data_IF_004162684065
#
_entry.id   IF_004162684065
#
_cell.length_a   1.000
_cell.length_b   1.000
_cell.length_c   1.000
_cell.angle_alpha   90.00
_cell.angle_beta   90.00
_cell.angle_gamma   90.00
#
_symmetry.space_group_name_H-M   'P 1'
#
loop_
_entity.id
_entity.type
_entity.pdbx_description
1 polymer ?
#
# COMPACT_ATOMS: atom_id res chain seq x y z
N UNK A 1 2.66 18.26 21.33
CA UNK A 1 2.17 19.34 20.10
C UNK A 1 2.31 19.44 18.90
N UNK A 2 2.00 18.56 17.45
CA UNK A 2 2.84 18.15 16.79
C UNK A 2 3.00 19.26 15.54
N UNK A 3 4.49 19.51 15.15
CA UNK A 3 4.80 20.71 14.36
C UNK A 3 4.35 20.27 12.82
N UNK A 4 4.06 21.22 12.38
CA UNK A 4 3.05 21.16 10.61
C UNK A 4 4.51 21.22 9.64
N UNK A 5 4.36 20.77 8.80
CA UNK A 5 5.87 20.73 7.80
C UNK A 5 5.68 21.58 6.98
N UNK A 6 5.32 22.99 6.77
CA UNK A 6 5.73 24.04 6.49
C UNK A 6 7.19 24.59 6.30
N UNK A 7 7.79 24.95 5.58
CA UNK A 7 9.21 25.63 5.10
C UNK A 7 9.19 26.53 5.91
N UNK A 8 9.24 27.00 7.19
CA UNK A 8 8.92 28.16 7.83
C UNK A 8 10.42 28.96 7.78
N UNK A 9 9.98 29.35 6.96
CA UNK A 9 11.80 30.55 6.73
C UNK A 9 11.96 31.67 7.84
N UNK A 10 12.12 31.14 8.85
CA UNK A 10 12.54 32.02 9.94
C UNK A 10 13.65 32.60 9.96
N UNK A 11 14.12 33.44 9.08
CA UNK A 11 15.50 34.48 9.02
C UNK A 11 15.61 35.45 10.48
N UNK A 12 14.91 34.59 11.39
CA UNK A 12 14.23 35.77 12.49
C UNK A 12 15.95 35.63 13.42
N UNK A 13 16.49 34.28 14.10
CA UNK A 13 17.52 34.54 15.12
C UNK A 13 18.68 35.81 14.80
N UNK A 14 18.92 35.69 13.39
CA UNK A 14 20.18 36.00 12.82
C UNK A 14 19.93 37.75 12.50
N UNK A 15 18.86 37.99 12.30
CA UNK A 15 18.88 39.74 12.74
C UNK A 15 19.02 39.58 14.39
N UNK A 16 18.13 39.36 15.39
CA UNK A 16 18.96 39.33 16.86
C UNK A 16 20.26 39.34 17.32
N UNK A 17 20.77 38.24 16.50
CA UNK A 17 22.38 38.65 16.86
C UNK A 17 23.03 39.55 16.24
N UNK A 18 22.62 40.04 15.26
CA UNK A 18 22.58 41.59 14.68
C UNK A 18 22.28 42.81 15.64
N UNK A 19 20.85 42.81 16.24
CA UNK A 19 21.11 43.78 16.58
C UNK A 19 21.90 43.87 18.33
N UNK A 20 22.23 42.66 18.74
CA UNK A 20 22.69 42.68 19.99
C UNK A 20 24.36 43.18 19.68
N UNK A 21 24.61 42.45 18.44
CA UNK A 21 26.24 42.97 18.22
C UNK A 21 26.03 44.18 17.97
N UNK A 22 25.14 44.47 17.55
CA UNK A 22 24.83 46.34 17.01
C UNK A 22 25.59 47.05 18.56
N UNK A 23 24.17 46.72 19.36
CA UNK A 23 24.27 46.89 20.74
C UNK A 23 25.83 47.11 20.96
N UNK A 24 26.06 45.88 21.43
CA UNK A 24 27.90 45.40 21.61
C UNK A 24 28.48 46.89 21.53
N UNK A 25 28.53 46.62 19.93
CA UNK A 25 29.89 47.75 19.35
C UNK A 25 29.51 48.94 19.75
N UNK A 26 28.27 49.54 19.95
CA UNK A 26 27.79 50.82 20.05
C UNK A 26 28.15 51.58 21.82
N UNK A 27 27.87 50.37 22.91
CA UNK A 27 28.70 50.36 23.87
C UNK A 27 29.96 50.37 24.00
N UNK A 28 31.20 49.44 23.66
CA UNK A 28 32.35 49.51 23.22
C UNK A 28 33.01 50.74 22.58
N UNK A 29 32.20 51.75 21.52
CA UNK A 29 32.59 52.71 20.80
C UNK A 29 31.98 53.66 22.32
N UNK A 30 30.78 54.09 22.92
CA UNK A 30 30.87 54.72 23.79
C UNK A 30 31.54 54.71 25.37
N UNK A 31 31.94 53.35 25.53
CA UNK A 31 33.21 53.18 26.52
C UNK A 31 34.35 54.19 25.98
N UNK A 32 35.47 53.94 24.86
CA UNK A 32 36.26 54.27 24.25
C UNK A 32 35.64 55.96 24.50
N UNK A 33 35.19 56.35 23.89
CA UNK A 33 34.60 58.10 23.92
C UNK A 33 34.49 58.84 24.90
N UNK A 34 33.69 58.01 26.01
CA UNK A 34 33.40 59.03 27.12
C UNK A 34 34.08 58.37 28.65
N UNK A 35 35.12 57.76 28.48
CA UNK A 35 36.12 56.96 29.62
C UNK A 35 34.74 56.52 30.53
N UNK A 36 33.51 56.39 30.72
CA UNK A 36 33.01 55.96 31.33
C UNK A 36 32.64 54.24 31.72
N UNK A 37 33.15 54.08 32.85
CA UNK A 37 32.96 52.48 33.21
C UNK A 37 32.42 51.40 32.97
N UNK A 38 30.44 52.28 32.95
CA UNK A 38 29.32 51.42 32.69
C UNK A 38 28.86 50.98 31.29
N UNK A 39 29.56 51.68 30.58
CA UNK A 39 29.29 50.88 28.56
C UNK A 39 30.44 50.04 29.09
N UNK A 40 31.61 50.10 29.38
CA UNK A 40 32.81 49.50 28.96
C UNK A 40 32.00 47.71 29.78
N UNK A 41 31.49 47.62 30.93
CA UNK A 41 30.94 46.59 32.07
C UNK A 41 29.65 45.99 31.04
N UNK A 42 28.56 46.99 30.22
CA UNK A 42 27.86 46.38 29.18
C UNK A 42 28.32 45.78 28.55
N UNK A 43 29.31 46.46 27.09
CA UNK A 43 30.05 45.61 26.48
C UNK A 43 30.77 44.30 26.80
N UNK A 44 31.21 44.20 28.01
CA UNK A 44 31.59 42.67 28.40
C UNK A 44 30.89 41.44 28.75
N UNK A 45 29.52 42.30 28.95
CA UNK A 45 28.04 41.50 29.86
C UNK A 45 27.41 40.97 28.38
N UNK A 46 27.52 41.90 27.19
CA UNK A 46 27.14 41.61 25.74
C UNK A 46 27.87 40.44 24.67
N UNK A 47 29.01 41.14 25.21
CA UNK A 47 29.97 40.11 24.24
C UNK A 47 30.00 38.79 24.88
N UNK A 48 29.97 38.67 26.65
CA UNK A 48 30.13 37.33 26.92
C UNK A 48 28.31 36.61 26.76
N UNK A 49 27.27 37.15 26.64
CA UNK A 49 25.67 36.77 26.16
C UNK A 49 26.34 36.32 24.65
N UNK A 50 27.05 36.87 23.80
CA UNK A 50 27.17 36.55 22.74
C UNK A 50 27.76 35.22 22.59
N UNK A 51 29.27 35.35 23.09
CA UNK A 51 29.85 34.36 23.25
C UNK A 51 28.99 32.47 23.70
N UNK A 52 28.51 33.08 24.90
CA UNK A 52 27.68 32.41 25.85
C UNK A 52 26.37 31.69 24.60
N UNK A 53 25.65 32.11 24.25
CA UNK A 53 24.71 31.48 23.23
C UNK A 53 25.47 30.82 21.86
N UNK A 54 26.43 31.48 21.40
CA UNK A 54 27.20 30.74 19.99
C UNK A 54 27.50 29.43 20.55
N UNK A 55 28.28 29.36 21.64
CA UNK A 55 28.62 28.28 21.93
C UNK A 55 27.20 27.32 22.40
N UNK A 56 26.30 27.44 23.20
CA UNK A 56 25.67 27.13 23.44
C UNK A 56 24.71 26.13 22.43
N UNK A 57 24.25 27.17 21.33
CA UNK A 57 23.47 26.56 19.94
C UNK A 57 24.51 25.64 19.01
N UNK A 58 25.86 26.28 18.93
CA UNK A 58 26.88 24.96 18.53
C UNK A 58 26.91 23.92 19.34
N UNK A 59 26.65 23.58 20.93
CA UNK A 59 26.57 22.54 21.47
C UNK A 59 25.54 21.72 20.87
N UNK A 60 24.61 22.44 20.82
CA UNK A 60 23.08 21.98 21.41
C UNK A 60 22.57 20.44 20.35
N UNK A 61 23.48 20.62 18.89
CA UNK A 61 23.36 20.04 17.43
C UNK A 61 24.42 18.52 17.78
N UNK A 62 25.24 19.29 18.30
CA UNK A 62 26.63 18.19 18.68
C UNK A 62 26.67 17.03 19.87
N UNK A 63 26.99 15.98 19.37
CA UNK A 63 26.84 14.77 20.68
C UNK A 63 25.54 14.27 20.34
N UNK A 64 24.60 14.31 19.52
CA UNK A 64 23.35 13.96 19.13
C UNK A 64 23.26 12.96 18.84
N UNK A 65 22.96 11.47 19.03
CA UNK A 65 22.63 10.03 17.85
C UNK A 65 21.04 10.15 17.92
N UNK A 66 20.62 9.96 16.66
CA UNK A 66 19.66 9.61 16.97
C UNK A 66 19.00 8.21 16.40
N UNK A 67 17.54 7.21 16.73
CA UNK A 67 17.32 6.39 15.94
C UNK A 67 15.66 6.13 16.13
N UNK A 68 15.61 5.39 15.02
CA UNK A 68 14.21 5.59 14.46
C UNK A 68 13.87 3.37 14.40
N UNK A 69 13.07 3.00 15.03
CA UNK A 69 12.89 1.74 15.34
C UNK A 69 11.11 1.41 14.95
N UNK A 70 11.37 0.60 13.92
CA UNK A 70 10.06 0.10 13.05
C UNK A 70 9.63 -1.49 13.51
N UNK A 71 8.64 -1.97 13.77
CA UNK A 71 8.32 -3.25 14.38
C UNK A 71 8.36 -4.49 12.73
N UNK A 72 8.49 -3.10 11.57
CA UNK A 72 8.40 -3.91 9.76
C UNK A 72 8.92 -3.07 9.22
N UNK A 73 9.16 -3.36 8.07
CA UNK A 73 9.42 -2.70 6.81
C UNK A 73 7.95 -2.89 5.96
N UNK A 74 7.06 -3.43 6.49
CA UNK A 74 5.92 -3.51 5.72
C UNK A 74 4.70 -2.99 6.80
N UNK A 75 3.62 -2.33 5.89
CA UNK A 75 2.07 -1.70 6.46
C UNK A 75 1.34 -2.13 5.73
N UNK A 76 0.11 -1.97 5.68
CA UNK A 76 -1.09 -1.98 4.97
C UNK A 76 -1.99 -0.90 5.15
N UNK A 77 -2.63 -0.63 3.71
CA UNK A 77 -3.60 0.73 3.58
C UNK A 77 -4.86 0.00 5.01
N UNK A 78 -5.27 1.26 5.46
CA UNK A 78 -6.50 0.79 6.41
C UNK A 78 -5.74 0.60 7.87
N UNK A 79 -4.53 0.07 8.23
CA UNK A 79 -3.64 -0.20 9.37
C UNK A 79 -2.90 1.02 9.79
N UNK A 80 -2.74 0.96 11.24
CA UNK A 80 -1.88 1.78 11.70
C UNK A 80 -0.29 1.61 11.55
N UNK A 81 1.02 2.29 11.23
CA UNK A 81 1.78 2.23 11.05
C UNK A 81 2.42 2.68 13.11
N UNK A 82 3.40 1.85 13.78
CA UNK A 82 3.91 2.19 14.97
C UNK A 82 5.45 2.42 15.01
N UNK A 83 5.93 3.75 15.06
CA UNK A 83 7.03 3.50 15.07
C UNK A 83 7.71 4.32 16.55
N UNK A 84 8.75 3.95 16.81
CA UNK A 84 9.58 3.98 18.16
C UNK A 84 10.61 5.20 18.10
N UNK A 85 10.43 6.52 18.28
CA UNK A 85 11.85 6.87 18.34
C UNK A 85 12.56 6.86 19.64
N UNK A 86 14.43 7.06 19.43
CA UNK A 86 15.17 7.79 20.71
C UNK A 86 15.83 8.90 20.07
N UNK A 87 15.63 9.65 20.43
CA UNK A 87 16.71 10.49 20.91
C UNK A 87 17.94 10.75 22.20
N UNK A 88 19.41 10.73 21.58
CA UNK A 88 20.55 9.93 22.97
C UNK A 88 21.23 11.20 22.81
N UNK A 89 21.68 11.84 23.88
CA UNK A 89 22.81 13.08 24.11
C UNK A 89 23.60 12.06 24.85
N UNK A 90 24.77 11.80 23.46
CA UNK A 90 26.27 11.72 24.89
C UNK A 90 27.01 12.62 24.74
N UNK A 91 26.95 14.18 24.84
CA UNK A 91 27.95 15.31 25.89
C UNK A 91 27.96 15.43 27.15
N UNK A 92 28.14 15.69 27.79
CA UNK A 92 28.43 16.00 29.28
C UNK A 92 27.17 17.23 29.35
N UNK A 93 27.27 17.88 28.49
CA UNK A 93 26.22 19.39 28.45
C UNK A 93 24.69 18.86 28.49
N UNK A 94 23.96 19.45 28.99
CA UNK A 94 22.41 19.65 28.70
C UNK A 94 22.44 19.86 27.23
N UNK A 95 20.60 19.55 26.75
CA UNK A 95 20.04 20.04 25.69
C UNK A 95 19.08 21.10 25.73
N UNK A 96 18.93 22.14 25.36
CA UNK A 96 17.70 23.05 25.69
C UNK A 96 16.99 23.12 24.20
N UNK A 97 15.66 22.82 24.22
CA UNK A 97 14.81 23.64 23.09
C UNK A 97 15.26 23.33 21.62
N UNK A 98 14.88 22.01 21.98
CA UNK A 98 15.62 20.76 21.06
C UNK A 98 14.02 20.75 20.01
N UNK A 99 14.19 20.65 18.68
CA UNK A 99 13.41 20.65 17.65
C UNK A 99 13.60 19.41 16.77
N UNK A 100 12.69 18.19 16.31
CA UNK A 100 13.09 17.37 15.93
C UNK A 100 12.35 17.57 14.54
N UNK A 101 12.92 17.54 13.56
CA UNK A 101 11.77 17.33 12.12
C UNK A 101 12.09 16.27 11.49
N UNK A 102 10.92 15.82 11.23
CA UNK A 102 11.28 14.24 10.09
C UNK A 102 10.74 14.79 8.82
N UNK A 103 11.16 14.04 7.99
CA UNK A 103 10.96 14.43 6.46
C UNK A 103 10.51 13.40 5.96
N UNK A 104 9.56 12.43 6.28
CA UNK A 104 9.33 11.22 5.77
C UNK A 104 8.08 11.35 4.36
N UNK A 105 8.22 10.29 3.59
CA UNK A 105 7.40 10.64 2.37
C UNK A 105 5.59 10.12 2.84
N UNK A 106 5.52 9.33 3.62
CA UNK A 106 4.64 8.86 4.06
C UNK A 106 3.34 9.81 4.37
N UNK A 107 1.93 9.66 3.40
CA UNK A 107 1.31 10.82 3.92
C UNK A 107 0.66 10.65 5.24
N UNK A 108 0.37 11.50 5.92
CA UNK A 108 0.07 12.54 7.29
C UNK A 108 0.66 11.36 8.07
N UNK A 109 1.72 11.29 8.01
CA UNK A 109 3.09 11.01 8.71
C UNK A 109 3.40 12.43 9.83
N UNK A 110 3.37 12.58 11.08
CA UNK A 110 4.13 13.64 12.16
C UNK A 110 4.77 13.08 12.66
N UNK A 111 6.09 12.57 13.03
CA UNK A 111 6.81 12.22 13.72
C UNK A 111 7.76 13.22 14.67
N UNK A 112 7.75 15.15 14.16
CA UNK A 112 8.44 16.21 14.42
C UNK A 112 7.86 16.13 15.57
N UNK A 113 8.47 16.72 16.67
CA UNK A 113 8.65 16.32 18.19
C UNK A 113 9.78 17.62 18.75
N UNK A 114 9.34 17.89 19.96
CA UNK A 114 10.02 19.45 20.79
C UNK A 114 10.23 18.58 21.62
N UNK A 115 11.71 18.89 22.24
CA UNK A 115 12.32 18.54 23.44
C UNK A 115 12.64 19.88 24.01
N UNK A 116 12.13 20.24 24.91
CA UNK A 116 12.27 21.46 25.75
C UNK A 116 13.65 21.65 26.52
N UNK A 117 13.91 20.31 26.98
CA UNK A 117 15.17 19.57 27.98
C UNK A 117 15.85 18.29 27.55
N UNK A 118 17.12 17.76 27.44
CA UNK A 118 17.73 16.32 26.84
C UNK A 118 18.69 16.41 27.92
N UNK A 119 18.30 16.00 29.06
CA UNK A 119 19.59 15.55 30.56
C UNK A 119 21.48 15.24 29.59
N UNK A 120 21.84 15.77 30.27
CA UNK A 120 23.85 14.64 30.08
C UNK A 120 23.67 13.34 30.31
N UNK A 121 24.17 13.11 28.97
CA UNK A 121 24.70 11.53 28.73
C UNK A 121 23.03 11.00 28.76
N UNK A 122 22.06 11.36 28.58
CA UNK A 122 20.70 10.85 28.53
C UNK A 122 19.77 10.60 27.30
N UNK A 123 18.50 9.86 27.21
CA UNK A 123 17.79 9.48 26.22
C UNK A 123 16.21 10.14 26.75
N UNK A 124 15.61 10.25 25.67
CA UNK A 124 14.32 10.50 25.04
C UNK A 124 13.99 9.59 24.27
N UNK A 125 12.84 9.15 24.38
CA UNK A 125 11.93 8.33 23.42
C UNK A 125 10.41 8.84 23.40
N UNK A 126 9.61 8.74 21.96
CA UNK A 126 8.48 8.81 21.88
C UNK A 126 8.09 7.83 21.01
N UNK A 127 6.47 7.44 20.42
CA UNK A 127 6.31 6.71 19.76
C UNK A 127 4.64 7.31 19.17
N UNK A 128 5.31 7.20 17.51
CA UNK A 128 3.95 7.84 16.71
C UNK A 128 3.33 6.81 16.33
N UNK A 129 1.88 6.94 15.97
CA UNK A 129 1.04 5.82 14.96
C UNK A 129 1.06 6.96 13.95
N UNK A 130 0.60 6.20 12.74
CA UNK A 130 0.30 7.00 11.52
C UNK A 130 -0.91 5.88 10.82
N UNK A 131 -1.64 5.84 10.35
CA UNK A 131 -2.30 5.51 9.62
C UNK A 131 -2.31 5.46 8.14
N UNK A 132 -1.83 4.56 7.47
CA UNK A 132 -1.98 3.94 6.38
C UNK A 132 -2.88 4.07 5.13
N UNK A 133 -2.82 5.56 4.30
CA UNK A 133 -4.48 6.10 3.79
C UNK A 133 -3.69 5.73 2.48
N UNK A 134 -2.68 5.62 1.90
CA UNK A 134 -2.55 4.85 0.20
C UNK A 134 -1.16 4.22 0.48
N UNK A 135 -1.71 3.42 -0.46
CA UNK A 135 -0.56 1.93 -0.59
C UNK A 135 0.89 2.81 -1.55
N UNK A 136 2.22 2.33 -1.24
CA UNK A 136 3.21 2.56 -1.44
C UNK A 136 4.45 2.14 -1.34
N UNK A 137 5.78 2.75 -1.94
CA UNK A 137 7.11 2.84 -1.30
C UNK A 137 7.04 4.86 -0.68
N UNK A 138 7.23 4.16 0.41
CA UNK A 138 7.85 5.37 1.41
C UNK A 138 8.88 5.46 1.74
N UNK A 139 9.50 6.35 1.86
CA UNK A 139 11.00 6.76 2.55
C UNK A 139 10.38 7.13 3.72
N UNK A 140 10.96 6.96 4.74
CA UNK A 140 10.56 7.33 6.28
C UNK A 140 12.21 7.95 7.12
N UNK A 141 12.08 9.38 7.54
CA UNK A 141 13.23 10.02 6.92
C UNK A 141 13.44 10.59 5.73
N UNK A 142 14.40 11.51 5.50
CA UNK A 142 15.68 11.51 6.87
C UNK A 142 14.74 12.73 7.96
N UNK A 143 15.81 12.83 8.79
CA UNK A 143 15.18 13.80 9.77
C UNK A 143 16.82 14.48 10.08
N UNK A 144 15.80 16.08 10.50
CA UNK A 144 16.67 17.82 10.99
C UNK A 144 16.17 17.66 12.40
N UNK A 145 17.47 18.17 13.07
CA UNK A 145 17.50 18.31 14.14
C UNK A 145 18.37 19.88 14.25
N UNK A 146 17.15 20.49 15.08
CA UNK A 146 17.26 22.49 15.30
C UNK A 146 17.82 22.28 16.53
N UNK A 147 18.42 22.98 17.09
CA UNK A 147 18.57 23.28 18.70
C UNK A 147 19.05 25.21 18.30
N UNK A 148 18.46 25.77 19.51
CA UNK A 148 19.29 27.27 19.81
C UNK A 148 20.02 27.18 21.03
N UNK A 149 19.99 28.36 21.41
CA UNK A 149 20.83 28.96 22.83
C UNK A 149 19.47 29.51 23.27
N UNK A 150 19.23 29.78 25.05
CA UNK A 150 18.46 30.40 25.64
C UNK A 150 17.56 31.60 24.98
N UNK A 151 18.48 32.60 24.55
CA UNK A 151 18.29 33.78 24.26
C UNK A 151 17.56 33.75 22.95
N UNK A 152 18.05 32.87 22.00
CA UNK A 152 17.54 32.77 20.63
C UNK A 152 18.00 33.65 19.49
N UNK A 153 19.58 33.61 19.83
CA UNK A 153 20.19 34.52 19.12
C UNK A 153 20.81 33.61 17.82
N UNK A 154 21.12 32.35 18.02
CA UNK A 154 21.57 31.21 16.91
C UNK A 154 20.70 30.28 17.28
N UNK A 155 20.83 29.51 15.91
CA UNK A 155 19.77 28.23 15.53
C UNK A 155 20.82 27.49 14.52
N UNK A 156 21.35 26.31 15.44
CA UNK A 156 21.66 25.54 14.45
C UNK A 156 20.40 24.46 13.85
N UNK A 157 21.54 23.83 12.93
CA UNK A 157 20.60 22.33 12.23
C UNK A 157 21.31 21.79 11.55
N UNK A 158 21.21 20.41 11.93
CA UNK A 158 22.20 18.85 12.05
C UNK A 158 21.13 18.38 11.46
N UNK A 159 21.33 17.81 9.99
CA UNK A 159 20.47 16.76 8.92
C UNK A 159 20.99 15.29 9.53
N UNK A 160 20.54 14.36 9.64
CA UNK A 160 20.50 13.22 9.57
C UNK A 160 20.40 12.34 8.83
N UNK A 161 21.25 11.81 7.89
CA UNK A 161 20.78 10.96 6.90
C UNK A 161 20.36 9.57 6.93
N UNK A 162 20.61 9.00 8.26
CA UNK A 162 19.48 7.57 8.40
C UNK A 162 17.67 8.18 8.11
N UNK A 163 17.46 6.80 6.64
CA UNK A 163 15.87 6.69 6.39
C UNK A 163 16.10 5.32 6.47
N UNK A 164 14.80 4.41 6.63
CA UNK A 164 14.25 3.47 5.68
C UNK A 164 13.46 3.50 4.79
N UNK A 165 13.42 2.86 3.87
CA UNK A 165 12.35 2.07 3.25
C UNK A 165 10.77 1.45 3.98
N UNK A 166 9.77 1.74 3.84
CA UNK A 166 7.98 1.01 4.24
C UNK A 166 7.86 1.12 3.13
N UNK A 167 7.49 -0.29 2.79
CA UNK A 167 6.30 -0.85 1.53
C UNK A 167 4.75 -0.73 2.24
N UNK A 168 3.98 0.23 2.13
CA UNK A 168 2.46 0.18 2.49
C UNK A 168 1.68 -0.83 1.30
N UNK A 169 1.31 -1.76 1.35
CA UNK A 169 0.23 -2.67 0.78
C UNK A 169 -0.94 -2.32 0.92
N UNK A 170 -1.68 -2.55 -0.55
CA UNK A 170 -3.29 -2.31 -0.49
C UNK A 170 -4.24 -3.02 0.64
N UNK A 171 -5.31 -2.70 0.88
CA UNK A 171 -6.21 -3.42 1.56
C UNK A 171 -6.14 -4.37 1.14
N UNK A 172 -6.80 -5.20 2.17
CA UNK A 172 -7.30 -6.48 1.62
C UNK A 172 -8.85 -6.99 2.39
N UNK A 173 -10.31 -6.78 1.83
CA UNK A 173 -11.42 -7.21 2.31
C UNK A 173 -11.36 -8.21 1.99
N UNK A 174 -12.80 -8.77 3.06
CA UNK A 174 -13.72 -9.77 2.91
C UNK A 174 -13.56 -9.95 1.32
N UNK A 175 -14.04 -11.38 1.36
CA UNK A 175 -14.15 -12.05 -0.13
C UNK A 175 -15.52 -13.01 0.38
N UNK A 176 -16.74 -12.96 -0.47
CA UNK A 176 -17.63 -13.92 0.09
C UNK A 176 -18.54 -14.18 -1.74
N UNK A 177 -19.18 -15.17 -1.41
CA UNK A 177 -20.11 -15.39 -2.71
C UNK A 177 -19.37 -16.22 -3.97
N UNK A 178 -17.66 -16.07 -3.80
CA UNK A 178 -16.76 -15.92 -4.91
C UNK A 178 -17.15 -17.08 -5.83
N UNK A 179 -17.18 -16.60 -7.00
CA UNK A 179 -18.48 -18.02 -7.52
C UNK A 179 -17.02 -19.43 -8.04
N UNK A 180 -17.51 -20.40 -7.88
CA UNK A 180 -16.85 -21.52 -8.41
C UNK A 180 -17.06 -21.88 -9.63
N UNK A 181 -15.86 -21.88 -10.68
CA UNK A 181 -16.86 -22.15 -12.12
C UNK A 181 -16.82 -24.02 -12.05
N UNK A 182 -18.37 -24.19 -12.62
CA UNK A 182 -18.35 -25.42 -12.49
C UNK A 182 -18.09 -25.78 -13.68
N UNK A 183 -16.80 -26.80 -13.96
CA UNK A 183 -16.37 -27.47 -15.15
C UNK A 183 -16.72 -27.21 -16.39
N UNK A 184 -16.99 -26.52 -17.14
CA UNK A 184 -17.42 -26.68 -18.74
C UNK A 184 -17.14 -28.09 -19.64
N UNK A 185 -17.92 -29.10 -19.71
CA UNK A 185 -17.68 -30.07 -20.49
C UNK A 185 -17.49 -30.03 -21.51
N UNK A 186 -16.39 -30.62 -22.79
CA UNK A 186 -17.63 -30.48 -24.02
C UNK A 186 -18.56 -31.30 -24.51
N UNK A 187 -19.88 -31.03 -24.91
CA UNK A 187 -20.72 -31.65 -24.70
C UNK A 187 -22.00 -31.25 -24.08
N UNK A 188 -22.17 -30.08 -23.02
CA UNK A 188 -23.06 -28.99 -22.58
C UNK A 188 -24.42 -29.08 -21.90
N UNK A 189 -23.71 -30.19 -21.04
CA UNK A 189 -24.92 -30.11 -19.37
C UNK A 189 -23.87 -29.51 -18.25
N UNK A 190 -24.85 -28.72 -17.69
CA UNK A 190 -24.46 -27.91 -16.26
C UNK A 190 -24.42 -28.37 -14.95
N UNK A 191 -24.18 -29.80 -14.77
CA UNK A 191 -24.41 -30.70 -13.54
C UNK A 191 -23.19 -30.92 -12.84
N UNK A 192 -23.56 -30.70 -11.47
CA UNK A 192 -22.61 -31.42 -10.27
C UNK A 192 -22.59 -32.63 -10.41
N UNK A 193 -22.08 -33.21 -11.58
CA UNK A 193 -21.42 -34.73 -11.66
C UNK A 193 -20.04 -34.87 -11.60
N UNK A 194 -19.68 -36.06 -10.69
CA UNK A 194 -18.10 -36.44 -10.74
C UNK A 194 -17.99 -36.76 -12.26
N UNK A 195 -17.25 -35.99 -12.56
CA UNK A 195 -16.63 -36.08 -14.01
C UNK A 195 -16.35 -37.30 -14.69
N UNK A 196 -16.76 -37.58 -16.17
CA UNK A 196 -16.90 -38.16 -16.98
C UNK A 196 -15.16 -38.22 -17.76
N UNK A 197 -14.24 -37.38 -17.25
CA UNK A 197 -12.75 -37.59 -18.02
C UNK A 197 -11.86 -38.51 -17.13
N UNK A 198 -10.65 -38.55 -17.73
CA UNK A 198 -9.68 -39.49 -17.48
C UNK A 198 -9.09 -38.19 -17.05
N UNK A 199 -8.37 -37.87 -15.61
CA UNK A 199 -6.83 -37.16 -15.33
C UNK A 199 -5.82 -38.02 -15.22
N UNK A 200 -4.66 -37.81 -15.44
CA UNK A 200 -3.48 -38.17 -14.99
C UNK A 200 -3.79 -38.92 -13.44
N UNK A 201 -4.01 -37.96 -11.90
CA UNK A 201 -4.19 -38.40 -11.24
C UNK A 201 -5.63 -39.54 -10.79
N UNK A 202 -5.57 -40.83 -10.96
CA UNK A 202 -6.52 -41.38 -10.56
C UNK A 202 -6.53 -41.12 -9.14
N UNK A 203 -7.63 -41.13 -8.11
CA UNK A 203 -8.16 -41.35 -7.06
C UNK A 203 -8.62 -42.33 -6.35
N UNK A 204 -8.93 -43.18 -6.95
CA UNK A 204 -9.75 -44.45 -6.32
C UNK A 204 -10.26 -44.91 -7.38
N UNK A 205 -11.12 -45.85 -7.34
CA UNK A 205 -11.50 -47.01 -7.37
C UNK A 205 -13.56 -46.95 -6.81
N UNK A 206 -14.30 -47.23 -7.79
CA UNK A 206 -15.70 -47.58 -7.86
C UNK A 206 -16.26 -48.47 -8.56
N UNK A 207 -17.65 -49.32 -8.19
CA UNK A 207 -18.00 -50.10 -9.09
C UNK A 207 -18.91 -49.62 -9.90
N UNK A 208 -19.07 -49.95 -11.29
CA UNK A 208 -19.82 -49.37 -12.50
C UNK A 208 -21.26 -49.01 -12.20
N UNK A 209 -21.71 -48.03 -12.88
CA UNK A 209 -22.68 -47.64 -12.88
C UNK A 209 -23.32 -47.45 -14.63
N UNK A 210 -24.58 -48.04 -15.15
CA UNK A 210 -24.64 -47.94 -16.00
C UNK A 210 -24.98 -45.97 -16.94
N UNK A 211 -24.15 -46.21 -17.86
CA UNK A 211 -24.22 -44.81 -18.37
C UNK A 211 -22.10 -44.29 -17.87
N UNK A 212 -21.51 -45.01 -17.15
CA UNK A 212 -19.92 -44.85 -17.01
C UNK A 212 -19.67 -45.51 -18.17
N UNK A 213 -18.53 -44.74 -19.13
CA UNK A 213 -17.45 -45.07 -20.09
C UNK A 213 -16.61 -45.95 -19.94
N UNK A 214 -16.67 -46.98 -21.05
CA UNK A 214 -16.25 -48.72 -20.76
C UNK A 214 -14.86 -48.02 -21.03
N UNK A 215 -14.03 -47.08 -21.55
CA UNK A 215 -12.84 -47.02 -21.67
C UNK A 215 -12.15 -46.28 -20.04
N UNK A 216 -12.86 -46.29 -18.98
CA UNK A 216 -12.75 -46.37 -17.84
C UNK A 216 -12.80 -47.29 -16.93
N UNK A 217 -13.01 -48.57 -17.38
CA UNK A 217 -13.25 -50.07 -16.42
C UNK A 217 -11.70 -50.31 -16.08
N UNK A 218 -10.92 -50.49 -15.15
CA UNK A 218 -9.63 -51.14 -14.41
C UNK A 218 -10.07 -52.41 -14.38
N UNK A 219 -9.53 -53.03 -15.91
CA UNK A 219 -9.68 -54.39 -16.38
C UNK A 219 -8.97 -54.98 -15.93
N UNK A 220 -7.51 -55.16 -14.81
CA UNK A 220 -7.11 -55.47 -14.01
C UNK A 220 -7.84 -55.91 -12.32
N UNK A 221 -8.87 -54.68 -11.91
CA UNK A 221 -9.29 -54.70 -10.70
C UNK A 221 -10.73 -55.91 -11.04
N UNK A 222 -11.26 -55.15 -12.16
CA UNK A 222 -12.63 -55.89 -12.68
C UNK A 222 -12.38 -57.63 -12.69
N UNK A 223 -11.28 -58.12 -13.67
CA UNK A 223 -11.07 -59.66 -13.61
C UNK A 223 -10.70 -59.82 -12.18
N UNK A 224 -9.87 -59.43 -11.43
CA UNK A 224 -10.04 -59.99 -9.74
C UNK A 224 -10.67 -59.43 -8.96
N UNK A 225 -11.94 -59.03 -9.53
CA UNK A 225 -13.13 -58.94 -8.22
C UNK A 225 -14.16 -59.41 -8.94
N UNK A 226 -14.50 -60.19 -9.95
CA UNK A 226 -15.68 -60.25 -11.25
C UNK A 226 -16.86 -59.15 -10.71
N UNK A 227 -16.53 -58.04 -10.86
CA UNK A 227 -17.36 -57.51 -10.93
C UNK A 227 -16.80 -55.95 -11.82
N UNK A 228 -17.46 -55.26 -12.42
CA UNK A 228 -17.07 -53.94 -13.13
C UNK A 228 -16.68 -52.85 -12.62
N UNK A 229 -15.35 -52.28 -12.34
CA UNK A 229 -14.89 -51.49 -11.47
C UNK A 229 -14.43 -49.90 -12.75
N UNK A 230 -14.65 -49.17 -12.21
CA UNK A 230 -14.39 -47.71 -12.89
C UNK A 230 -13.29 -46.90 -12.18
N UNK A 231 -11.89 -46.46 -12.91
CA UNK A 231 -11.39 -45.71 -12.17
C UNK A 231 -12.11 -44.19 -11.87
N UNK A 232 -12.22 -43.68 -10.91
CA UNK A 232 -12.41 -42.37 -9.96
C UNK A 232 -11.34 -41.58 -10.33
N UNK A 233 -11.37 -40.49 -11.08
CA UNK A 233 -10.58 -39.17 -11.49
C UNK A 233 -11.13 -38.04 -10.54
N UNK A 234 -10.20 -37.08 -9.65
CA UNK A 234 -10.49 -36.26 -9.18
C UNK A 234 -10.79 -34.81 -10.21
N UNK A 235 -11.41 -33.98 -10.00
CA UNK A 235 -11.17 -32.64 -10.75
C UNK A 235 -10.09 -31.79 -9.78
N UNK A 236 -9.07 -31.53 -10.99
CA UNK A 236 -7.99 -31.33 -10.04
C UNK A 236 -7.51 -30.34 -9.17
N UNK A 237 -7.16 -30.30 -7.66
CA UNK A 237 -7.55 -29.19 -6.80
C UNK A 237 -6.31 -27.97 -7.05
N UNK A 238 -5.43 -28.37 -8.05
CA UNK A 238 -4.61 -27.60 -8.61
C UNK A 238 -4.66 -26.54 -9.57
N UNK A 239 -6.35 -26.18 -10.44
CA UNK A 239 -6.70 -25.44 -11.35
C UNK A 239 -5.93 -24.36 -10.55
N UNK A 240 -4.91 -23.57 -11.26
CA UNK A 240 -4.65 -22.39 -11.19
C UNK A 240 -5.53 -21.02 -11.13
N UNK A 241 -5.65 -19.93 -10.39
CA UNK A 241 -5.95 -18.83 -10.22
C UNK A 241 -5.13 -17.53 -10.82
N UNK A 242 -5.44 -16.79 -12.48
CA UNK A 242 -4.20 -16.03 -12.68
C UNK A 242 -5.42 -14.77 -12.77
N UNK A 243 -4.73 -13.62 -12.14
CA UNK A 243 -5.55 -12.04 -11.90
C UNK A 243 -5.18 -11.22 -12.94
N UNK A 244 -6.50 -10.83 -13.37
CA UNK A 244 -5.74 -10.70 -14.57
C UNK A 244 -5.87 -8.69 -14.14
N UNK A 245 -5.11 -7.71 -13.73
CA UNK A 245 -5.48 -6.52 -13.48
C UNK A 245 -5.31 -5.08 -14.70
N UNK A 246 -5.96 -5.01 -14.87
CA UNK A 246 -6.30 -3.65 -15.95
C UNK A 246 -5.54 -2.22 -15.01
N UNK A 247 -4.79 -1.86 -15.80
CA UNK A 247 -4.00 -0.41 -15.56
C UNK A 247 -3.47 0.52 -16.60
N UNK A 248 -4.46 -0.18 -17.78
CA UNK A 248 -4.06 0.88 -18.84
C UNK A 248 -4.75 2.36 -18.41
N UNK A 249 -3.95 3.45 -18.74
CA UNK A 249 -4.10 4.75 -18.47
C UNK A 249 -6.19 5.39 -18.55
N UNK A 250 -5.97 5.32 -20.01
CA UNK A 250 -7.57 5.70 -20.45
C UNK A 250 -8.34 5.53 -19.86
N UNK A 251 -9.03 4.19 -18.98
CA UNK A 251 -10.02 3.85 -18.47
C UNK A 251 -9.63 4.36 -16.79
N UNK A 252 -9.14 4.72 -15.84
CA UNK A 252 -8.68 4.89 -14.78
C UNK A 252 -9.26 6.21 -14.57
N UNK A 253 -10.84 6.48 -13.93
CA UNK A 253 -11.16 7.75 -13.21
C UNK A 253 -10.38 7.45 -11.96
N UNK A 254 -10.51 8.80 -11.43
CA UNK A 254 -10.22 9.15 -9.75
C UNK A 254 -10.79 10.63 -9.45
N UNK A 255 -11.93 10.50 -8.43
CA UNK A 255 -12.51 11.25 -8.05
C UNK A 255 -11.65 12.48 -7.13
N UNK A 256 -12.15 14.38 -7.74
CA UNK A 256 -11.75 15.15 -7.21
C UNK A 256 -12.54 15.87 -6.36
N UNK A 257 -12.33 15.11 -5.01
CA UNK A 257 -13.18 16.05 -3.69
C UNK A 257 -12.61 17.39 -3.87
N UNK A 258 -13.63 17.77 -2.82
CA UNK A 258 -13.58 19.28 -2.98
C UNK A 258 -12.81 19.68 -1.52
N UNK A 259 -12.27 21.31 -1.81
CA UNK A 259 -11.18 21.26 -0.60
C UNK A 259 -12.11 21.45 0.91
N UNK A 260 -12.99 21.96 0.82
CA UNK A 260 -13.78 21.65 1.92
C UNK A 260 -14.25 20.04 2.64
N UNK A 261 -14.26 18.96 1.25
CA UNK A 261 -14.32 17.80 2.14
C UNK A 261 -12.90 17.47 2.34
N UNK A 262 -12.19 17.67 2.14
CA UNK A 262 -10.00 16.80 2.38
C UNK A 262 -10.60 17.42 3.78
N UNK A 263 -10.90 18.81 3.98
CA UNK A 263 -10.54 19.76 5.37
C UNK A 263 -11.61 19.00 5.99
N UNK A 264 -12.47 18.42 6.11
CA UNK A 264 -13.24 17.63 6.96
C UNK A 264 -12.95 16.33 6.97
N UNK A 265 -12.43 15.59 5.76
CA UNK A 265 -11.65 14.83 6.29
C UNK A 265 -10.35 14.44 6.67
N UNK A 266 -9.67 15.37 6.47
CA UNK A 266 -8.18 15.42 7.27
C UNK A 266 -8.59 15.86 8.72
N UNK A 267 -9.44 16.62 9.22
CA UNK A 267 -9.92 16.71 10.14
C UNK A 267 -10.12 15.70 11.50
N UNK A 268 -10.40 14.43 10.86
CA UNK A 268 -11.45 13.50 11.42
C UNK A 268 -10.08 13.17 12.26
N UNK A 269 -9.88 12.42 13.43
CA UNK A 269 -9.00 11.78 14.34
C UNK A 269 -8.63 10.28 13.83
N UNK A 270 -7.61 10.04 14.04
CA UNK A 270 -6.68 8.79 13.79
C UNK A 270 -7.32 7.52 14.29
N UNK A 271 -8.07 7.76 15.04
CA UNK A 271 -9.51 7.07 16.12
C UNK A 271 -10.79 6.30 14.70
N UNK A 272 -11.30 7.58 15.16
CA UNK A 272 -12.74 7.71 13.86
C UNK A 272 -12.17 6.76 12.61
N UNK A 273 -11.10 7.34 11.96
CA UNK A 273 -10.45 6.52 10.98
C UNK A 273 -9.94 4.95 10.87
N UNK A 274 -9.69 4.50 11.89
CA UNK A 274 -9.29 3.21 11.86
C UNK A 274 -11.03 2.56 12.41
N UNK A 275 -11.98 2.63 12.49
CA UNK A 275 -13.58 2.06 12.44
C UNK A 275 -13.83 1.48 11.18
N UNK A 276 -13.13 3.18 10.17
CA UNK A 276 -14.05 2.39 8.64
C UNK A 276 -13.03 2.22 7.75
N UNK A 277 -13.27 1.28 6.92
CA UNK A 277 -12.03 1.73 5.84
C UNK A 277 -12.41 2.77 4.55
N UNK A 278 -11.78 3.62 4.26
CA UNK A 278 -12.12 5.14 3.56
C UNK A 278 -10.84 4.45 2.36
N UNK A 279 -10.89 3.87 0.94
CA UNK A 279 -9.72 4.11 0.08
C UNK A 279 -9.83 5.56 -0.63
N UNK A 280 -8.37 6.11 -0.89
CA UNK A 280 -8.53 7.14 -2.23
C UNK A 280 -9.59 7.22 -2.96
N UNK A 281 -10.24 7.98 -3.69
CA UNK A 281 -11.62 7.55 -4.48
C UNK A 281 -11.47 7.49 -5.84
N UNK A 282 -10.51 6.53 -5.95
CA UNK A 282 -10.38 6.09 -7.29
C UNK A 282 -10.87 4.81 -8.25
N UNK A 283 -10.41 4.45 -9.69
CA UNK A 283 -10.88 2.61 -9.86
C UNK A 283 -9.50 2.09 -9.78
N UNK A 284 -8.37 3.01 -9.84
CA UNK A 284 -6.83 2.62 -9.55
C UNK A 284 -7.10 1.38 -7.84
N UNK A 285 -7.33 2.45 -7.08
CA UNK A 285 -7.37 1.50 -5.40
C UNK A 285 -8.13 0.69 -5.26
N UNK A 286 -9.61 0.77 -6.33
CA UNK A 286 -10.83 -0.21 -5.78
C UNK A 286 -10.32 -1.73 -6.43
N UNK A 287 -9.55 -1.48 -7.85
CA UNK A 287 -9.21 -2.20 -8.56
C UNK A 287 -7.66 -3.14 -8.39
N UNK A 288 -7.21 -2.25 -7.61
CA UNK A 288 -5.57 -2.90 -6.93
C UNK A 288 -6.06 -3.37 -5.29
N UNK A 289 -7.18 -2.78 -4.61
CA UNK A 289 -7.48 -3.74 -4.01
C UNK A 289 -8.65 -5.09 -3.70
N UNK A 290 -9.45 -4.88 -4.98
CA UNK A 290 -9.57 -5.98 -5.63
C UNK A 290 -8.99 -7.65 -5.91
N UNK A 291 -7.99 -7.22 -6.28
CA UNK A 291 -7.14 -8.33 -6.88
C UNK A 291 -6.36 -8.73 -5.95
N UNK A 292 -5.80 -7.51 -4.51
CA UNK A 292 -5.26 -8.15 -3.31
C UNK A 292 -6.06 -9.24 -2.77
N UNK A 293 -7.10 -8.88 -2.41
CA UNK A 293 -8.12 -9.28 -1.72
C UNK A 293 -8.74 -10.70 -2.27
N UNK A 294 -8.84 -10.98 -3.71
CA UNK A 294 -8.74 -12.11 -4.03
C UNK A 294 -7.77 -13.29 -4.37
N UNK A 295 -6.31 -12.59 -4.00
CA UNK A 295 -4.74 -13.09 -3.97
C UNK A 295 -5.32 -13.85 -2.59
N UNK A 296 -5.59 -13.32 -1.59
CA UNK A 296 -5.45 -12.96 0.12
C UNK A 296 -6.60 -14.12 -0.07
N UNK A 297 -7.77 -14.74 -0.61
CA UNK A 297 -8.42 -15.13 -0.17
C UNK A 297 -8.18 -16.84 -1.19
N UNK A 298 -7.38 -16.81 -2.21
CA UNK A 298 -7.25 -18.48 -3.03
C UNK A 298 -5.99 -18.59 -2.26
N UNK A 299 -4.64 -17.80 -2.06
CA UNK A 299 -3.64 -18.02 -1.16
C UNK A 299 -4.01 -18.86 0.52
N UNK A 300 -5.27 -18.23 0.58
CA UNK A 300 -5.14 -19.49 2.11
C UNK A 300 -6.94 -20.29 2.20
N UNK A 301 -7.55 -20.69 0.61
CA UNK A 301 -7.59 -21.70 0.31
C UNK A 301 -6.70 -22.66 -0.32
N UNK A 302 -5.45 -22.49 -0.20
CA UNK A 302 -4.12 -23.36 -0.71
C UNK A 302 -4.61 -23.33 -1.76
N UNK A 303 -4.66 -22.33 -2.89
CA UNK A 303 -4.88 -22.74 -4.21
C UNK A 303 -3.47 -22.27 -4.87
N UNK A 304 -2.70 -22.12 -6.25
CA UNK A 304 -1.99 -21.07 -6.76
C UNK A 304 -2.58 -19.89 -7.30
N UNK A 305 -1.89 -19.13 -7.50
CA UNK A 305 -2.45 -17.79 -7.42
C UNK A 305 -1.05 -16.77 -8.66
N UNK A 306 -1.65 -16.64 -9.58
CA UNK A 306 -0.43 -15.65 -10.45
C UNK A 306 -1.12 -14.64 -10.61
N UNK A 307 0.11 -13.33 -11.05
CA UNK A 307 -0.83 -12.05 -11.34
C UNK A 307 -0.35 -11.45 -12.80
N UNK A 308 -0.70 -10.78 -13.39
CA UNK A 308 -0.60 -9.96 -14.83
C UNK A 308 -1.52 -8.67 -14.54
N UNK A 309 -0.33 -7.63 -14.78
CA UNK A 309 -0.37 -6.43 -14.90
C UNK A 309 0.63 -5.64 -15.85
N UNK A 310 -0.32 -4.99 -16.82
CA UNK A 310 0.72 -4.30 -17.53
C UNK A 310 0.82 -2.62 -17.60
N UNK A 311 1.16 -2.04 -16.52
CA UNK A 311 1.32 -1.08 -15.50
C UNK A 311 2.65 -0.04 -16.09
N UNK A 312 3.50 0.67 -15.41
CA UNK A 312 4.94 0.97 -15.49
C UNK A 312 5.53 0.02 -16.33
N UNK A 313 5.10 -1.20 -16.16
CA UNK A 313 6.29 -2.40 -16.50
C UNK A 313 5.17 -3.49 -16.98
N UNK A 314 5.79 -4.80 -17.68
CA UNK A 314 5.35 -5.88 -18.02
C UNK A 314 4.99 -6.55 -16.53
N UNK A 315 4.44 -6.52 -15.24
CA UNK A 315 4.26 -6.99 -14.33
C UNK A 315 3.63 -9.07 -14.69
N UNK A 316 4.29 -9.94 -14.35
CA UNK A 316 3.99 -11.25 -14.73
C UNK A 316 4.35 -12.19 -13.62
N UNK A 317 3.66 -12.30 -12.37
CA UNK A 317 4.25 -13.19 -11.50
C UNK A 317 3.63 -14.50 -12.03
N UNK A 318 4.28 -15.77 -12.06
CA UNK A 318 3.85 -16.68 -12.23
C UNK A 318 3.10 -17.59 -11.08
N UNK A 319 1.97 -18.43 -11.13
CA UNK A 319 0.91 -18.87 -10.25
C UNK A 319 2.26 -19.72 -9.35
N UNK A 320 1.94 -19.51 -7.63
CA UNK A 320 2.49 -19.97 -6.84
C UNK A 320 1.56 -20.11 -5.58
N UNK A 321 1.77 -20.76 -4.27
CA UNK A 321 1.17 -20.94 -3.02
C UNK A 321 1.89 -20.19 -1.71
N UNK A 322 1.29 -20.39 -0.52
CA UNK A 322 1.56 -19.81 0.52
C UNK A 322 1.38 -18.33 0.88
N UNK A 323 2.05 -17.83 1.61
CA UNK A 323 2.34 -16.86 2.18
C UNK A 323 3.79 -15.49 1.71
N UNK A 324 4.55 -16.82 0.88
CA UNK A 324 5.71 -16.14 0.17
C UNK A 324 4.74 -15.54 -1.32
N UNK A 325 4.02 -16.23 -2.02
CA UNK A 325 3.28 -15.62 -2.94
C UNK A 325 2.88 -14.62 -2.44
N UNK A 326 1.83 -14.67 -2.06
CA UNK A 326 0.72 -13.24 -1.35
C UNK A 326 1.99 -12.29 -0.92
N UNK A 327 2.62 -12.02 -0.25
CA UNK A 327 3.87 -11.12 -0.68
C UNK A 327 4.56 -10.53 -1.40
N UNK A 328 4.81 -11.02 -2.56
CA UNK A 328 5.31 -10.91 -3.66
C UNK A 328 4.10 -10.21 -4.72
N UNK A 329 2.82 -10.51 -4.62
CA UNK A 329 1.87 -10.26 -4.86
C UNK A 329 1.58 -8.72 -4.43
N UNK A 330 1.39 -8.46 -3.00
CA UNK A 330 1.19 -7.54 -2.44
C UNK A 330 2.36 -6.40 -2.72
N UNK A 331 3.60 -6.56 -2.67
CA UNK A 331 4.79 -6.11 -2.72
C UNK A 331 4.70 -5.19 -4.10
N UNK A 332 4.03 -5.74 -5.26
CA UNK A 332 4.14 -5.58 -6.68
C UNK A 332 2.92 -4.89 -7.02
N UNK A 333 1.39 -5.01 -6.18
CA UNK A 333 0.45 -4.46 -6.16
C UNK A 333 1.00 -3.13 -5.38
N UNK A 334 1.65 -2.85 -4.55
CA UNK A 334 1.92 -1.54 -3.97
C UNK A 334 2.70 -0.63 -4.19
N UNK A 335 3.39 -1.25 -5.65
CA UNK A 335 4.11 -0.24 -6.57
C UNK A 335 3.59 0.17 -8.17
N UNK A 336 2.72 -0.95 -8.14
CA UNK A 336 2.13 -0.43 -9.54
C UNK A 336 1.05 0.55 -9.69
N UNK A 337 1.05 1.20 -10.74
CA UNK A 337 -0.18 2.30 -10.89
C UNK A 337 -0.36 2.21 -12.23
N UNK A 338 -1.94 2.44 -12.27
CA UNK A 338 -2.90 2.90 -13.40
C UNK A 338 -2.12 3.94 -14.75
N UNK A 339 -1.03 3.44 -15.10
CA UNK A 339 -0.29 4.21 -15.84
C UNK A 339 0.12 3.39 -17.66
N UNK A 340 -0.21 1.63 -17.91
CA UNK A 340 0.25 1.27 -19.09
C UNK A 340 -0.66 1.86 -20.21
N UNK A 341 -0.31 1.75 -21.42
CA UNK A 341 -0.62 1.82 -22.62
C UNK A 341 -1.06 0.50 -23.71
N UNK A 342 -0.95 -0.62 -23.12
CA UNK A 342 -1.49 -1.83 -23.70
C UNK A 342 -2.84 -1.93 -23.63
N UNK A 343 -3.92 -2.02 -24.33
CA UNK A 343 -5.26 -2.26 -24.14
C UNK A 343 -5.14 -3.50 -23.60
N UNK A 344 -6.26 -3.69 -22.20
CA UNK A 344 -6.46 -4.86 -21.80
C UNK A 344 -7.32 -6.42 -22.65
N UNK A 345 -7.73 -5.89 -23.48
CA UNK A 345 -8.07 -6.69 -24.20
C UNK A 345 -6.91 -7.73 -25.01
N UNK A 346 -5.80 -6.47 -24.99
CA UNK A 346 -4.46 -7.49 -25.69
C UNK A 346 -3.78 -7.99 -24.79
N UNK A 347 -3.98 -7.82 -23.16
CA UNK A 347 -3.17 -8.69 -22.51
C UNK A 347 -3.91 -9.55 -22.06
N UNK A 348 -4.86 -10.06 -21.98
CA UNK A 348 -5.74 -10.98 -21.97
C UNK A 348 -5.74 -12.16 -22.66
N UNK A 349 -5.55 -11.68 -24.16
CA UNK A 349 -5.73 -12.47 -25.21
C UNK A 349 -3.43 -12.99 -25.28
N UNK A 350 -2.60 -12.60 -24.84
CA UNK A 350 -1.90 -12.82 -24.96
C UNK A 350 -0.85 -13.60 -23.57
N UNK A 351 -1.37 -13.04 -22.71
CA UNK A 351 -1.05 -14.53 -21.75
C UNK A 351 -1.96 -15.54 -21.79
N UNK A 352 -3.34 -15.12 -21.44
CA UNK A 352 -4.41 -15.65 -21.23
C UNK A 352 -4.45 -17.46 -22.04
N UNK A 353 -4.02 -17.13 -23.43
CA UNK A 353 -3.93 -17.82 -24.41
C UNK A 353 -2.72 -18.93 -23.65
N UNK A 354 -1.66 -18.51 -23.07
CA UNK A 354 -0.51 -19.37 -22.29
C UNK A 354 -0.74 -20.44 -21.55
N UNK A 355 -2.29 -19.88 -20.72
CA UNK A 355 -2.29 -20.71 -19.20
C UNK A 355 -2.89 -22.22 -19.60
N UNK A 356 -2.64 -22.71 -18.44
CA UNK A 356 -3.40 -24.36 -18.63
C UNK A 356 -5.20 -24.43 -19.13
N UNK A 357 -5.53 -25.16 -19.41
CA UNK A 357 -7.16 -25.58 -19.64
C UNK A 357 -7.45 -25.55 -18.24
N UNK A 358 -8.49 -25.19 -18.38
CA UNK A 358 -9.54 -25.49 -17.00
C UNK A 358 -9.08 -24.14 -15.76
N UNK A 359 -7.87 -23.34 -16.05
CA UNK A 359 -7.54 -22.02 -15.41
C UNK A 359 -8.67 -21.27 -15.13
N UNK A 360 -8.96 -20.44 -13.94
CA UNK A 360 -9.62 -19.53 -13.54
C UNK A 360 -8.96 -18.22 -13.49
N UNK A 361 -9.06 -17.32 -14.46
CA UNK A 361 -8.92 -16.03 -15.26
C UNK A 361 -9.98 -15.22 -14.13
N UNK A 362 -9.66 -13.80 -13.77
CA UNK A 362 -9.71 -13.29 -12.92
C UNK A 362 -9.72 -11.91 -13.25
N UNK A 363 -10.69 -11.30 -14.23
CA UNK A 363 -10.49 -10.17 -14.89
C UNK A 363 -11.27 -8.99 -14.58
N UNK A 364 -10.25 -8.04 -14.12
CA UNK A 364 -10.46 -6.97 -13.37
C UNK A 364 -10.14 -5.23 -13.74
N UNK A 365 -11.38 -5.22 -14.45
CA UNK A 365 -10.80 -3.77 -15.26
C UNK A 365 -12.44 -2.87 -14.41
N UNK A 366 -11.91 -1.51 -14.85
CA UNK A 366 -13.14 -0.06 -14.39
C UNK A 366 -13.43 0.04 -16.27
N UNK A 367 -12.66 -0.71 -17.43
CA UNK A 367 -13.08 -0.41 -18.81
C UNK A 367 -14.61 -0.85 -18.88
N UNK A 368 -15.36 -0.52 -20.05
CA UNK A 368 -16.50 -0.17 -20.32
C UNK A 368 -16.36 -1.01 -21.98
N UNK A 369 -15.27 -1.38 -22.56
CA UNK A 369 -15.15 -1.17 -24.00
C UNK A 369 -15.51 -2.77 -24.06
N UNK A 370 -15.87 -3.17 -25.33
CA UNK A 370 -16.42 -4.46 -25.65
C UNK A 370 -15.32 -5.44 -26.23
N UNK A 371 -13.88 -5.15 -26.53
CA UNK A 371 -12.94 -5.90 -27.16
C UNK A 371 -12.34 -6.65 -25.90
N UNK A 372 -11.85 -6.39 -24.67
CA UNK A 372 -11.98 -7.12 -23.06
C UNK A 372 -12.82 -8.11 -23.52
N UNK A 373 -13.95 -7.86 -23.36
CA UNK A 373 -15.27 -9.01 -22.70
C UNK A 373 -15.05 -9.95 -24.07
N UNK A 374 -14.82 -9.67 -25.04
CA UNK A 374 -14.78 -11.05 -26.58
C UNK A 374 -13.23 -10.93 -26.06
N UNK A 375 -12.40 -10.68 -25.66
CA UNK A 375 -10.87 -11.20 -25.13
C UNK A 375 -11.81 -12.43 -24.09
N UNK A 376 -12.16 -12.26 -23.28
CA UNK A 376 -12.74 -12.76 -21.90
C UNK A 376 -12.96 -14.22 -22.10
N UNK A 377 -14.28 -13.97 -23.66
CA UNK A 377 -15.12 -14.86 -24.16
C UNK A 377 -14.41 -16.30 -25.37
N UNK A 378 -13.36 -15.23 -25.53
CA UNK A 378 -12.36 -16.50 -26.46
C UNK A 378 -11.62 -17.24 -25.71
N UNK A 379 -11.41 -16.45 -24.34
CA UNK A 379 -10.42 -17.56 -23.02
C UNK A 379 -11.61 -18.39 -22.48
N UNK A 380 -12.54 -18.05 -22.36
CA UNK A 380 -13.62 -19.00 -22.15
C UNK A 380 -14.03 -20.42 -23.16
N UNK A 381 -14.35 -20.02 -24.32
CA UNK A 381 -14.24 -20.95 -25.33
C UNK A 381 -13.08 -21.61 -25.44
N UNK A 382 -11.81 -20.98 -25.33
CA UNK A 382 -10.17 -22.03 -25.59
C UNK A 382 -9.89 -22.94 -23.90
N UNK A 383 -11.58 -22.88 -23.06
CA UNK A 383 -11.12 -24.04 -22.24
C UNK A 383 -10.82 -23.33 -20.66
N UNK A 384 -11.12 -21.84 -20.88
CA UNK A 384 -10.16 -21.19 -19.03
C UNK A 384 -11.39 -20.85 -18.33
N UNK A 385 -11.48 -20.89 -17.63
CA UNK A 385 -12.83 -20.40 -16.14
C UNK A 385 -13.17 -18.74 -16.04
N UNK A 386 -13.49 -17.97 -16.56
CA UNK A 386 -13.55 -16.82 -16.51
C UNK A 386 -14.69 -15.94 -15.59
N UNK A 387 -13.93 -15.37 -14.48
CA UNK A 387 -14.57 -14.47 -13.65
C UNK A 387 -14.54 -12.76 -13.98
N UNK A 388 -15.20 -11.68 -13.75
CA UNK A 388 -15.19 -10.47 -14.00
C UNK A 388 -15.50 -9.70 -12.92
N UNK A 389 -14.55 -8.97 -12.66
CA UNK A 389 -14.62 -8.10 -11.35
C UNK A 389 -14.39 -5.98 -12.08
N UNK A 390 -16.17 -5.84 -12.55
CA UNK A 390 -16.10 -4.41 -12.96
C UNK A 390 -16.18 -3.32 -11.63
N UNK A 391 -14.92 -2.47 -11.91
CA UNK A 391 -15.07 -0.90 -10.75
C UNK A 391 -16.12 0.04 -11.85
N UNK A 392 -17.32 0.56 -11.28
CA UNK A 392 -18.05 1.03 -11.57
C UNK A 392 -17.41 2.50 -11.80
N UNK A 393 -16.91 3.43 -12.69
CA UNK A 393 -16.85 3.99 -13.30
C UNK A 393 -17.26 5.60 -12.81
N UNK A 394 -18.43 5.46 -13.01
CA UNK A 394 -19.28 6.59 -12.72
C UNK A 394 -19.35 7.13 -11.40
N UNK A 395 -19.11 5.91 -9.53
CA UNK A 395 -18.67 5.80 -8.59
C UNK A 395 -17.55 6.75 -8.50
N UNK A 396 -16.99 7.29 -9.35
CA UNK A 396 -15.93 8.01 -9.28
C UNK A 396 -15.81 9.45 -10.09
N UNK A 397 -16.66 9.93 -10.70
CA UNK A 397 -17.43 10.71 -11.02
C UNK A 397 -16.44 10.41 -13.24
N UNK A 398 -16.46 9.14 -13.44
CA UNK A 398 -16.53 9.24 -14.83
C UNK A 398 -17.98 8.82 -15.55
N UNK A 399 -18.07 9.18 -16.93
CA UNK A 399 -19.23 9.97 -17.46
C UNK A 399 -20.25 8.39 -18.00
N UNK A 400 -19.76 7.08 -17.64
CA UNK A 400 -20.01 6.02 -18.03
C UNK A 400 -20.52 4.84 -16.59
N UNK A 401 -21.69 4.30 -16.39
CA UNK A 401 -21.36 3.19 -15.31
C UNK A 401 -20.90 1.76 -15.55
N UNK A 402 -20.44 0.74 -15.42
CA UNK A 402 -20.47 -0.56 -15.56
C UNK A 402 -21.08 -1.56 -15.41
N UNK A 403 -22.62 -1.05 -14.86
CA UNK A 403 -23.54 -1.92 -14.71
C UNK A 403 -24.31 -2.88 -15.92
N UNK A 404 -24.59 -2.31 -17.19
CA UNK A 404 -25.29 -2.96 -18.28
C UNK A 404 -24.14 -3.64 -18.79
N UNK A 405 -22.38 -3.14 -18.89
CA UNK A 405 -21.25 -4.58 -19.08
C UNK A 405 -21.47 -5.60 -18.28
N UNK A 406 -21.85 -5.32 -16.98
CA UNK A 406 -22.18 -6.37 -15.97
C UNK A 406 -22.95 -7.77 -16.38
N UNK A 407 -24.45 -7.10 -16.52
CA UNK A 407 -25.55 -7.70 -17.06
C UNK A 407 -25.22 -8.48 -18.72
N UNK A 408 -24.55 -8.10 -19.49
CA UNK A 408 -23.96 -8.53 -21.01
C UNK A 408 -23.37 -9.48 -20.57
N UNK A 409 -21.98 -9.45 -19.60
CA UNK A 409 -20.93 -10.40 -19.02
C UNK A 409 -21.66 -11.83 -18.21
N UNK A 410 -23.12 -11.81 -17.56
CA UNK A 410 -24.00 -12.75 -17.13
C UNK A 410 -24.66 -13.29 -18.03
N UNK A 411 -24.85 -12.11 -19.01
CA UNK A 411 -26.06 -12.89 -20.24
C UNK A 411 -25.25 -14.07 -20.96
N UNK A 412 -23.94 -13.66 -21.08
CA UNK A 412 -23.14 -14.36 -21.32
C UNK A 412 -22.43 -15.70 -20.94
N UNK A 413 -22.88 -16.21 -19.67
CA UNK A 413 -22.09 -17.25 -18.93
C UNK A 413 -20.98 -16.45 -18.39
N UNK A 414 -20.34 -15.35 -18.17
CA UNK A 414 -19.56 -14.89 -17.12
C UNK A 414 -19.90 -13.97 -16.26
N UNK A 415 -19.88 -14.88 -14.88
CA UNK A 415 -20.07 -14.49 -13.89
C UNK A 415 -19.25 -12.89 -13.50
N UNK A 416 -20.24 -12.32 -13.36
CA UNK A 416 -19.55 -10.31 -13.04
C UNK A 416 -20.11 -9.70 -11.72
N UNK A 417 -19.20 -9.15 -10.94
CA UNK A 417 -19.13 -8.70 -9.55
C UNK A 417 -19.34 -6.99 -10.20
N UNK A 418 -19.79 -5.72 -9.78
CA UNK A 418 -19.96 -4.52 -10.09
C UNK A 418 -19.43 -3.88 -8.66
N UNK A 419 -18.39 -3.17 -8.57
CA UNK A 419 -17.90 -2.81 -7.15
C UNK A 419 -18.01 -1.13 -7.67
N UNK A 420 -18.97 -0.27 -6.22
CA UNK A 420 -19.10 0.62 -6.25
C UNK A 420 -17.88 1.53 -5.26
N UNK A 421 -18.11 2.58 -4.85
CA UNK A 421 -17.53 3.33 -4.12
C UNK A 421 -18.30 3.12 -2.69
N UNK A 422 -17.56 2.52 -1.81
CA UNK A 422 -18.63 3.05 -0.41
C UNK A 422 -17.35 2.64 0.77
N UNK A 423 -17.98 2.94 1.69
CA UNK A 423 -17.30 3.15 3.05
C UNK A 423 -16.98 1.10 3.27
N UNK A 424 -16.28 0.78 3.62
CA UNK A 424 -15.99 -0.93 4.44
C UNK A 424 -16.39 -1.77 3.38
N UNK A 425 -15.58 -1.67 1.87
CA UNK A 425 -15.64 -2.52 1.00
C UNK A 425 -15.88 -3.82 0.96
N UNK A 426 -16.54 -4.56 0.82
CA UNK A 426 -16.47 -6.34 0.74
C UNK A 426 -16.91 -6.52 -1.18
N UNK A 427 -16.20 -7.56 -1.27
CA UNK A 427 -16.06 -8.18 -2.74
C UNK A 427 -17.03 -9.33 -2.71
N UNK A 428 -18.89 -9.14 -2.09
CA UNK A 428 -19.51 -9.96 -2.38
C UNK A 428 -20.34 -10.40 -3.69
N UNK A 429 -19.74 -11.38 -4.12
CA UNK A 429 -20.86 -11.98 -5.30
C UNK A 429 -21.67 -12.63 -5.28
N UNK A 430 -23.23 -12.41 -6.37
CA UNK A 430 -23.96 -12.65 -6.35
C UNK A 430 -24.35 -13.99 -6.46
N UNK A 431 -25.01 -15.00 -5.66
CA UNK A 431 -25.17 -16.58 -5.64
C UNK A 431 -25.48 -17.06 -6.94
#
# INVERSE_FOLDING_TARGET
MSVHGEPLRRRLPLRRAWTVLLLDVVCGAAALITGRDLYAHLAYLLTAALLLSFWWGWSATRGLRFRRYTRTSRAQVGRPLEERFTLINRSRWPKLGLVVYDHSELPGHRAGQVLPYLRPRGEHGWTVRTLCTRRGRFRLGPVTIAGGDPLGLFEFRRRLPESNLIVVYPATVPVRGFPHPVGHLPGGDALRRRTHHVTTNAAGVRDYVPGDGFNRIHWPSTARQRRLIVKEFELDPRAEVWLFLDVERGVHVRLRLHEAERLRQERRTWWERLEHLELEPSTEEYAVTAAASVARHFIRGRRAVGLVAYGQRREVIPAGRGERQLGKILDTLAALRATGEVPFAQVLSAEGRRLPRGALVVAISPSIRAEWVEAALSLGRAGRNVVAILVDGAAFGGPVGAAALGERLRAAGVPALVLRRRADLVLDFPA
#
